data_IF_227716863961
#
_entry.id   IF_227716863961
#
_cell.length_a   1.000
_cell.length_b   1.000
_cell.length_c   1.000
_cell.angle_alpha   90.00
_cell.angle_beta   90.00
_cell.angle_gamma   90.00
#
_symmetry.space_group_name_H-M   'P 1'
#
loop_
_entity.id
_entity.type
_entity.pdbx_description
1 polymer ?
#
# COMPACT_ATOMS: atom_id res chain seq x y z
N UNK A 1 -29.89 -31.46 54.64
CA UNK A 1 -31.37 -30.39 54.14
C UNK A 1 -31.05 -29.20 53.89
N UNK A 2 -31.26 -28.88 52.89
CA UNK A 2 -31.60 -27.53 52.43
C UNK A 2 -29.63 -26.93 51.75
N UNK A 3 -29.30 -27.07 50.99
CA UNK A 3 -29.74 -27.23 48.94
C UNK A 3 -30.03 -25.23 48.58
N UNK A 4 -29.27 -25.11 47.41
CA UNK A 4 -29.46 -24.42 46.31
C UNK A 4 -29.11 -22.60 46.63
N UNK A 5 -28.59 -21.83 46.00
CA UNK A 5 -27.54 -22.14 44.62
C UNK A 5 -27.58 -20.78 44.43
N UNK A 6 -26.53 -20.39 43.71
CA UNK A 6 -26.29 -19.10 43.40
C UNK A 6 -24.91 -19.34 41.92
N UNK A 7 -24.81 -20.28 41.50
CA UNK A 7 -23.57 -20.37 40.29
C UNK A 7 -24.50 -19.00 39.46
N UNK A 8 -23.64 -17.88 38.90
CA UNK A 8 -23.40 -17.09 37.84
C UNK A 8 -23.61 -17.78 36.60
N UNK A 9 -24.34 -18.56 35.87
CA UNK A 9 -24.47 -19.52 34.63
C UNK A 9 -24.22 -18.17 33.70
N UNK A 10 -23.03 -18.48 32.49
CA UNK A 10 -23.20 -18.35 31.43
C UNK A 10 -24.17 -16.95 30.47
N UNK A 11 -23.76 -16.11 29.87
CA UNK A 11 -23.84 -16.24 28.21
C UNK A 11 -22.79 -15.71 27.92
N UNK A 12 -22.09 -16.58 27.40
CA UNK A 12 -20.78 -16.40 26.39
C UNK A 12 -22.19 -16.42 24.94
N UNK A 13 -22.42 -15.39 24.60
CA UNK A 13 -23.08 -15.21 23.08
C UNK A 13 -21.73 -14.86 22.37
N UNK A 14 -21.15 -15.98 21.54
CA UNK A 14 -20.44 -15.28 20.04
C UNK A 14 -20.99 -14.40 19.38
N UNK A 15 -20.28 -12.93 19.87
CA UNK A 15 -20.70 -12.38 18.00
C UNK A 15 -19.20 -12.20 17.35
N UNK A 16 -18.61 -13.52 16.90
CA UNK A 16 -17.87 -13.43 15.80
C UNK A 16 -18.95 -12.64 15.09
N UNK A 17 -18.55 -11.32 14.65
CA UNK A 17 -18.89 -10.85 13.77
C UNK A 17 -17.87 -11.47 12.39
N UNK A 18 -18.12 -12.67 11.78
CA UNK A 18 -17.67 -12.97 10.57
C UNK A 18 -18.45 -11.81 9.61
N UNK A 19 -17.64 -10.68 9.63
CA UNK A 19 -17.96 -9.75 8.81
C UNK A 19 -16.73 -10.20 7.61
N UNK A 20 -16.30 -10.94 7.04
CA UNK A 20 -16.19 -11.68 5.97
C UNK A 20 -17.11 -10.77 5.20
N UNK A 21 -17.39 -9.52 4.66
CA UNK A 21 -18.37 -9.29 3.49
C UNK A 21 -16.98 -9.39 2.03
N UNK A 22 -17.87 -10.75 1.99
CA UNK A 22 -17.51 -11.50 0.53
C UNK A 22 -18.13 -11.17 -0.67
N UNK A 23 -17.39 -10.05 -1.16
CA UNK A 23 -18.02 -9.19 -2.35
C UNK A 23 -16.65 -8.54 -3.10
N UNK A 24 -15.68 -9.43 -3.30
CA UNK A 24 -14.54 -9.05 -3.30
C UNK A 24 -14.44 -8.15 -4.80
N UNK A 25 -15.51 -7.25 -4.94
CA UNK A 25 -14.83 -6.42 -6.16
C UNK A 25 -14.52 -5.47 -5.46
N UNK A 26 -12.90 -5.41 -5.94
CA UNK A 26 -12.04 -4.78 -5.68
C UNK A 26 -12.25 -3.45 -6.65
N UNK A 27 -12.72 -2.34 -6.11
CA UNK A 27 -12.40 -1.37 -6.64
C UNK A 27 -11.88 -0.31 -7.37
N UNK A 28 -11.90 -0.48 -9.07
CA UNK A 28 -10.77 -0.11 -9.59
C UNK A 28 -11.05 1.10 -10.21
N UNK A 29 -10.59 2.22 -9.46
CA UNK A 29 -10.87 3.41 -9.77
C UNK A 29 -10.47 4.09 -11.41
N UNK A 30 -11.09 4.75 -11.76
CA UNK A 30 -10.84 5.30 -13.37
C UNK A 30 -9.89 6.30 -13.58
N UNK A 31 -9.09 5.98 -14.51
CA UNK A 31 -7.60 6.77 -14.59
C UNK A 31 -8.20 8.55 -15.00
N UNK A 32 -7.50 9.55 -14.61
CA UNK A 32 -7.92 10.50 -14.26
C UNK A 32 -7.60 11.36 -15.63
N UNK A 33 -8.32 12.05 -16.30
CA UNK A 33 -7.73 12.87 -17.59
C UNK A 33 -6.67 13.46 -17.45
N UNK A 34 -6.36 14.16 -16.76
CA UNK A 34 -4.75 15.11 -16.04
C UNK A 34 -3.68 13.90 -16.56
N UNK A 35 -4.07 12.36 -16.17
CA UNK A 35 -2.18 11.27 -16.52
C UNK A 35 -2.65 11.48 -17.88
N UNK A 36 -2.99 11.85 -18.98
CA UNK A 36 -2.85 11.58 -20.39
C UNK A 36 -1.80 12.47 -20.78
N UNK A 37 -1.55 13.52 -20.46
CA UNK A 37 -0.40 14.79 -20.66
C UNK A 37 1.20 13.74 -20.11
N UNK A 38 0.98 13.52 -18.77
CA UNK A 38 1.98 12.58 -18.42
C UNK A 38 2.48 11.39 -19.28
N UNK A 39 1.28 10.34 -19.72
CA UNK A 39 1.35 9.58 -20.15
C UNK A 39 2.12 9.70 -21.13
N UNK A 40 1.83 10.51 -22.12
CA UNK A 40 2.31 10.86 -23.73
C UNK A 40 4.27 10.86 -23.18
N UNK A 41 4.26 11.72 -22.04
CA UNK A 41 5.82 12.00 -21.66
C UNK A 41 6.33 10.84 -21.11
N UNK A 42 5.75 9.63 -20.59
CA UNK A 42 6.19 8.52 -20.62
C UNK A 42 6.62 7.90 -21.64
N UNK A 43 5.74 7.69 -22.57
CA UNK A 43 5.61 6.67 -23.77
C UNK A 43 7.20 7.24 -24.48
N UNK A 44 8.01 8.76 -24.03
CA UNK A 44 8.93 9.12 -24.65
C UNK A 44 10.45 8.52 -24.01
N UNK A 45 10.25 8.35 -23.08
CA UNK A 45 11.00 7.64 -22.03
C UNK A 45 11.39 6.85 -22.44
N UNK A 46 13.34 6.32 -22.56
CA UNK A 46 13.72 4.92 -23.47
C UNK A 46 12.99 3.96 -22.27
N UNK A 47 14.23 2.78 -22.63
CA UNK A 47 13.66 1.85 -21.87
C UNK A 47 13.55 1.27 -20.39
N UNK A 48 13.60 0.54 -20.10
CA UNK A 48 13.38 -0.02 -18.40
C UNK A 48 12.73 1.95 -17.45
N UNK A 49 11.24 1.67 -17.92
CA UNK A 49 10.69 2.70 -17.61
C UNK A 49 9.35 2.28 -16.87
N UNK A 50 8.99 3.06 -16.25
CA UNK A 50 7.79 2.41 -15.01
C UNK A 50 6.76 3.86 -14.60
N UNK A 51 5.83 3.61 -14.96
CA UNK A 51 4.84 4.73 -14.64
C UNK A 51 3.83 4.12 -12.93
N UNK A 52 4.17 5.49 -11.91
CA UNK A 52 3.24 5.16 -11.07
C UNK A 52 1.78 5.93 -10.51
N UNK A 53 1.09 5.59 -10.09
CA UNK A 53 -0.46 6.53 -9.79
C UNK A 53 -1.29 5.70 -8.59
N UNK A 54 -1.64 7.10 -8.11
CA UNK A 54 -2.14 6.88 -6.75
C UNK A 54 -3.41 7.91 -7.41
N UNK A 55 -4.67 6.74 -6.68
CA UNK A 55 -6.09 7.92 -6.88
C UNK A 55 -7.37 7.32 -5.98
N UNK A 56 -7.53 8.75 -4.85
CA UNK A 56 -8.53 8.81 -4.11
C UNK A 56 -10.02 8.61 -4.47
N UNK A 57 -10.83 8.04 -3.39
CA UNK A 57 -11.75 7.95 -3.44
C UNK A 57 -12.66 9.31 -4.11
N UNK A 58 -12.44 10.22 -3.68
CA UNK A 58 -12.98 11.52 -3.89
C UNK A 58 -12.35 12.06 -5.34
N UNK A 59 -11.62 11.43 -5.99
CA UNK A 59 -10.82 11.55 -7.35
C UNK A 59 -9.60 12.69 -7.37
N UNK A 60 -9.12 12.96 -6.29
CA UNK A 60 -7.95 13.52 -6.14
C UNK A 60 -6.49 11.99 -6.97
N UNK A 61 -5.63 12.96 -7.41
CA UNK A 61 -5.01 11.75 -8.08
C UNK A 61 -3.49 12.85 -7.78
N UNK A 62 -2.09 11.50 -7.98
CA UNK A 62 -0.88 12.06 -7.84
C UNK A 62 -0.45 10.62 -8.88
N UNK A 63 0.89 11.29 -9.77
CA UNK A 63 1.83 10.31 -10.81
C UNK A 63 3.24 11.08 -10.38
N UNK A 64 3.73 9.75 -10.77
CA UNK A 64 5.47 9.97 -11.60
C UNK A 64 5.74 8.69 -12.25
N UNK A 65 6.89 8.85 -12.62
CA UNK A 65 7.35 8.35 -13.73
C UNK A 65 8.89 8.10 -14.34
N UNK A 66 9.59 7.12 -14.36
CA UNK A 66 11.25 7.54 -14.59
C UNK A 66 11.89 6.28 -15.81
N UNK A 67 12.34 7.02 -16.56
CA UNK A 67 12.86 5.74 -17.74
C UNK A 67 14.34 5.60 -17.84
N UNK A 68 15.27 4.76 -18.72
CA UNK A 68 16.50 4.86 -19.06
C UNK A 68 17.45 4.57 -17.86
N UNK A 69 16.87 3.95 -16.88
CA UNK A 69 17.56 3.17 -15.89
C UNK A 69 18.65 1.91 -16.24
N UNK A 70 19.54 1.79 -15.41
CA UNK A 70 20.45 0.25 -16.12
C UNK A 70 19.37 -0.69 -15.62
N UNK A 71 18.34 -1.00 -15.59
CA UNK A 71 17.16 -1.84 -14.80
C UNK A 71 15.93 -1.06 -14.44
N UNK A 72 15.10 -2.00 -14.61
CA UNK A 72 13.46 -2.06 -14.40
C UNK A 72 12.81 -1.69 -12.98
N UNK A 73 13.63 -2.21 -12.19
CA UNK A 73 14.26 -2.15 -10.30
C UNK A 73 14.34 -0.74 -9.92
N UNK A 74 15.75 -0.29 -10.84
CA UNK A 74 16.48 1.37 -11.00
C UNK A 74 15.26 2.13 -10.84
N UNK A 75 14.54 2.06 -11.84
CA UNK A 75 13.47 2.88 -12.52
C UNK A 75 12.37 2.85 -11.48
N UNK A 76 11.96 1.85 -11.05
CA UNK A 76 10.83 1.66 -10.32
C UNK A 76 11.00 2.15 -9.02
N UNK A 77 12.63 2.03 -8.02
CA UNK A 77 13.42 3.39 -7.33
C UNK A 77 13.29 4.36 -7.26
N UNK A 78 13.32 5.09 -7.95
CA UNK A 78 13.00 6.38 -8.38
C UNK A 78 11.81 6.77 -8.64
N UNK A 79 11.50 6.47 -9.16
CA UNK A 79 9.89 6.20 -9.74
C UNK A 79 9.07 6.56 -8.12
N UNK A 80 8.83 5.68 -7.29
CA UNK A 80 8.54 5.70 -6.50
C UNK A 80 8.74 6.73 -5.04
N UNK A 81 10.34 7.27 -5.11
CA UNK A 81 10.65 8.39 -4.61
C UNK A 81 10.00 9.46 -5.11
N UNK A 82 10.08 10.01 -6.19
CA UNK A 82 9.39 10.91 -6.75
C UNK A 82 7.51 10.60 -6.53
N UNK A 83 7.27 9.58 -6.79
CA UNK A 83 5.93 9.31 -6.19
C UNK A 83 5.65 10.24 -4.92
N UNK A 84 6.35 9.42 -4.30
CA UNK A 84 5.76 9.77 -2.66
C UNK A 84 6.23 11.95 -2.39
N UNK A 85 6.85 12.10 -3.11
CA UNK A 85 6.63 13.84 -3.33
C UNK A 85 5.54 14.23 -3.94
N UNK A 86 4.97 13.84 -4.93
CA UNK A 86 4.02 13.83 -5.83
C UNK A 86 2.89 14.10 -4.90
N UNK A 87 2.67 12.73 -4.42
CA UNK A 87 1.66 12.54 -2.87
C UNK A 87 1.69 13.57 -1.89
N UNK A 88 2.66 13.88 -1.27
CA UNK A 88 2.72 15.01 -0.25
C UNK A 88 2.26 16.60 -1.03
N UNK A 89 2.66 17.12 -2.05
CA UNK A 89 2.82 18.15 -2.80
C UNK A 89 1.15 17.94 -3.02
N UNK A 90 0.37 17.27 -3.63
CA UNK A 90 -1.22 16.82 -3.80
C UNK A 90 -2.35 16.27 -2.72
N UNK A 91 -1.59 16.24 -1.39
CA UNK A 91 -2.14 15.70 -0.34
C UNK A 91 -3.03 14.07 -0.47
N UNK A 92 -2.81 13.53 -1.57
CA UNK A 92 -3.06 12.48 -1.91
C UNK A 92 -2.68 11.07 -1.33
N UNK A 93 -4.08 10.39 -0.01
CA UNK A 93 -3.46 9.12 0.74
C UNK A 93 -3.75 8.06 0.64
N UNK A 94 -3.98 7.91 -0.84
CA UNK A 94 -4.26 6.28 -1.06
C UNK A 94 -2.87 5.76 -1.66
N UNK A 95 -2.53 4.58 -1.58
CA UNK A 95 -1.17 3.87 -2.03
C UNK A 95 -1.31 4.17 -3.35
N UNK A 96 0.30 4.05 -3.55
CA UNK A 96 0.55 4.15 -4.80
C UNK A 96 0.69 2.80 -5.71
N UNK A 97 0.03 2.69 -6.98
CA UNK A 97 0.65 1.29 -7.58
C UNK A 97 1.32 1.71 -9.14
N UNK A 98 1.59 0.64 -9.66
CA UNK A 98 2.21 0.61 -10.56
C UNK A 98 1.41 0.74 -11.79
N UNK A 99 1.15 1.79 -12.57
CA UNK A 99 -0.07 1.75 -13.57
C UNK A 99 0.82 0.94 -14.89
N UNK A 100 1.91 1.48 -15.07
CA UNK A 100 2.57 0.77 -16.28
C UNK A 100 4.32 0.27 -16.19
N UNK A 101 4.41 -0.83 -17.25
CA UNK A 101 5.72 -1.07 -17.46
C UNK A 101 6.26 -1.58 -18.33
N UNK A 102 7.64 -0.70 -19.09
CA UNK A 102 8.06 -1.05 -20.33
C UNK A 102 6.78 -1.18 -21.61
N UNK A 103 5.96 0.28 -21.74
CA UNK A 103 4.92 0.02 -22.80
C UNK A 103 3.74 -0.44 -22.26
N UNK A 104 4.05 -1.74 -21.30
CA UNK A 104 2.52 -2.43 -20.95
C UNK A 104 1.64 -1.60 -19.68
N UNK A 105 0.31 -1.47 -19.25
CA UNK A 105 -0.54 -0.54 -19.15
C UNK A 105 -0.99 -2.51 -17.85
N UNK A 106 -0.69 -1.99 -16.53
CA UNK A 106 -0.59 -3.60 -15.31
C UNK A 106 -1.94 -2.96 -14.69
N UNK A 107 -2.10 -1.96 -14.29
CA UNK A 107 -2.75 -0.89 -13.28
C UNK A 107 -4.11 -2.22 -12.56
N UNK A 108 -5.06 -2.09 -13.51
CA UNK A 108 -5.92 -3.06 -12.94
C UNK A 108 -5.81 -4.42 -12.40
N UNK A 109 -4.73 -5.31 -12.75
CA UNK A 109 -3.89 -6.85 -12.22
C UNK A 109 -3.44 -6.45 -11.04
N UNK A 110 -2.32 -4.76 -10.89
CA UNK A 110 -2.05 -4.42 -9.71
C UNK A 110 -2.94 -4.32 -8.19
N UNK A 111 -3.99 -3.88 -8.85
CA UNK A 111 -4.97 -3.29 -8.06
C UNK A 111 -5.62 -4.61 -7.27
N UNK A 112 -6.01 -5.23 -8.08
CA UNK A 112 -6.48 -6.70 -7.60
C UNK A 112 -5.83 -8.05 -6.70
N UNK A 113 -4.61 -7.83 -7.10
CA UNK A 113 -3.36 -8.49 -6.76
C UNK A 113 -3.23 -7.77 -5.19
N UNK A 114 -3.29 -7.12 -5.03
CA UNK A 114 -2.68 -6.10 -3.88
C UNK A 114 -4.33 -6.15 -2.88
N UNK A 115 -5.42 -6.36 -3.46
CA UNK A 115 -6.93 -6.89 -2.59
C UNK A 115 -7.06 -7.91 -2.54
N UNK A 116 -6.19 -8.71 -2.62
CA UNK A 116 -6.01 -9.88 -2.90
C UNK A 116 -4.78 -10.59 -1.86
N UNK A 117 -4.34 -9.93 -1.41
CA UNK A 117 -2.80 -9.81 -0.71
C UNK A 117 -3.31 -10.01 0.75
N UNK A 118 -2.39 -11.30 1.81
CA UNK A 118 -2.98 -11.42 3.27
C UNK A 118 -2.39 -9.91 3.68
N UNK A 119 -3.16 -9.48 4.60
CA UNK A 119 -2.55 -8.34 5.12
C UNK A 119 -1.40 -8.45 5.53
N UNK A 120 -0.30 -7.80 4.94
CA UNK A 120 1.21 -7.87 5.71
C UNK A 120 1.32 -7.04 7.32
N UNK A 121 1.59 -7.91 8.41
CA UNK A 121 1.88 -7.21 9.73
C UNK A 121 3.44 -6.31 9.33
N UNK A 122 2.73 -5.47 9.61
CA UNK A 122 3.59 -4.04 9.33
C UNK A 122 4.73 -4.57 10.67
N UNK A 123 6.11 -4.68 9.99
CA UNK A 123 7.58 -4.95 10.63
C UNK A 123 7.60 -3.72 11.94
N UNK A 124 6.73 -3.14 12.92
CA UNK A 124 7.75 -2.50 13.89
C UNK A 124 8.42 -3.87 14.66
N UNK A 125 9.96 -3.53 14.27
CA UNK A 125 10.79 -3.58 15.49
C UNK A 125 11.83 -2.86 15.56
N UNK A 126 11.64 -1.67 16.70
CA UNK A 126 12.44 -0.70 16.61
C UNK A 126 13.74 -0.82 17.34
N UNK A 127 14.34 -0.49 16.97
CA UNK A 127 15.77 -0.56 17.35
C UNK A 127 16.34 0.05 18.53
N UNK A 128 16.15 -1.20 19.88
CA UNK A 128 16.77 -1.22 20.54
C UNK A 128 17.68 -2.03 21.29
N UNK A 129 19.16 -1.82 20.85
CA UNK A 129 20.57 -1.65 20.89
C UNK A 129 20.72 -0.99 22.12
N UNK A 130 20.25 -0.59 22.85
CA UNK A 130 21.34 -0.44 24.27
C UNK A 130 22.44 -1.14 25.17
N UNK A 131 23.30 -1.15 24.60
CA UNK A 131 24.93 -1.33 24.92
C UNK A 131 25.66 -0.27 25.62
N UNK A 132 25.73 -0.07 26.88
CA UNK A 132 27.09 -0.23 27.62
C UNK A 132 27.00 -0.14 28.75
N UNK A 133 26.96 -1.55 29.57
CA UNK A 133 27.19 -1.04 31.11
C UNK A 133 29.20 -1.21 30.84
N UNK A 134 30.09 -0.67 31.03
CA UNK A 134 30.93 -0.80 31.67
C UNK A 134 31.30 -0.41 33.31
N UNK A 135 32.26 -1.45 33.77
CA UNK A 135 32.22 -2.22 35.04
C UNK A 135 32.95 -1.05 35.99
N UNK A 136 32.82 -1.23 37.55
CA UNK A 136 33.14 -1.43 38.53
C UNK A 136 34.93 -0.40 38.38
N UNK A 137 34.85 0.54 39.23
CA UNK A 137 36.12 1.05 39.45
C UNK A 137 36.28 0.77 41.37
N UNK A 138 37.75 -0.04 41.05
CA UNK A 138 38.59 -0.07 42.61
C UNK A 138 38.58 0.92 42.87
#
# INVERSE_FOLDING_TARGET
MKLLAKVFCSVALVSLIAGCASNDSVYIPKVPGGVKQAWMEYEKLPENKVFILAVDPGGDYAYAFEGGQPTLKAAAKVAVEKMDVSRKANNVISRPYVYAMNDKVVWADTIRAAGNAPAEKSVNEASDEQSSAEAETM
#
